data_IF_299925474414
#
_entry.id   IF_299925474414
#
_cell.length_a   1.000
_cell.length_b   1.000
_cell.length_c   1.000
_cell.angle_alpha   90.00
_cell.angle_beta   90.00
_cell.angle_gamma   90.00
#
_symmetry.space_group_name_H-M   'P 1'
#
loop_
_entity.id
_entity.type
_entity.pdbx_description
1 polymer ?
#
# COMPACT_ATOMS: atom_id res chain seq x y z
N UNK A 1 15.94 2.49 16.21
CA UNK A 1 15.07 2.27 15.01
C UNK A 1 13.51 1.22 15.64
N UNK A 2 12.59 2.19 15.09
CA UNK A 2 11.32 1.50 15.39
C UNK A 2 10.85 0.13 15.11
N UNK A 3 11.84 -0.41 14.48
CA UNK A 3 11.26 -1.99 13.90
C UNK A 3 12.16 -2.75 15.07
N UNK A 4 12.18 -2.79 16.03
CA UNK A 4 13.01 -3.74 16.94
C UNK A 4 11.55 -3.55 18.39
N UNK A 5 10.44 -2.85 18.14
CA UNK A 5 9.78 -2.60 18.99
C UNK A 5 8.30 -2.97 18.53
N UNK A 6 8.01 -2.65 16.80
CA UNK A 6 6.77 -2.40 16.33
C UNK A 6 5.69 -4.00 16.72
N UNK A 7 6.52 -5.07 16.78
CA UNK A 7 6.04 -6.17 17.09
C UNK A 7 5.62 -6.57 18.79
N UNK A 8 6.16 -5.73 19.29
CA UNK A 8 6.22 -6.08 20.93
C UNK A 8 7.96 -6.50 21.37
N UNK A 9 7.98 -6.97 22.33
CA UNK A 9 8.82 -7.49 23.00
C UNK A 9 8.62 -9.01 24.02
N UNK A 10 9.72 -9.89 24.59
CA UNK A 10 10.38 -10.84 25.20
C UNK A 10 9.46 -12.26 24.55
N UNK A 11 8.68 -12.68 25.89
CA UNK A 11 7.81 -13.50 25.32
C UNK A 11 6.66 -13.69 24.80
N UNK A 12 6.19 -12.61 24.31
CA UNK A 12 4.85 -12.69 23.56
C UNK A 12 5.18 -11.35 22.57
N UNK A 13 6.59 -11.59 22.07
CA UNK A 13 6.65 -10.92 20.89
C UNK A 13 6.18 -12.00 19.64
N UNK A 14 5.47 -10.64 18.52
CA UNK A 14 4.82 -11.62 17.13
C UNK A 14 5.97 -12.56 16.61
N UNK A 15 4.94 -13.67 16.73
CA UNK A 15 5.53 -15.14 16.18
C UNK A 15 5.78 -14.73 14.76
N UNK A 16 4.79 -13.82 14.08
CA UNK A 16 4.23 -13.65 12.55
C UNK A 16 5.52 -12.85 12.03
N UNK A 17 6.29 -11.96 13.02
CA UNK A 17 7.32 -10.74 12.39
C UNK A 17 7.86 -11.19 11.09
N UNK A 18 8.78 -12.11 11.10
CA UNK A 18 9.16 -11.89 9.80
C UNK A 18 8.51 -12.53 8.31
N UNK A 19 7.35 -13.22 8.22
CA UNK A 19 6.37 -13.34 7.53
C UNK A 19 5.63 -11.74 7.55
N UNK A 20 5.55 -11.22 8.24
CA UNK A 20 4.54 -9.46 8.34
C UNK A 20 5.64 -8.53 7.50
N UNK A 21 7.18 -8.87 7.84
CA UNK A 21 8.07 -7.57 7.23
C UNK A 21 7.80 -8.33 5.62
N UNK A 22 8.57 -9.84 5.29
CA UNK A 22 8.17 -9.99 3.82
C UNK A 22 7.45 -9.86 2.96
N UNK A 23 6.19 -10.33 3.56
CA UNK A 23 5.30 -9.65 2.86
C UNK A 23 4.56 -8.47 2.50
N UNK A 24 4.73 -7.60 3.79
CA UNK A 24 4.88 -5.94 3.36
C UNK A 24 5.95 -5.77 2.87
N UNK A 25 6.68 -6.06 2.45
CA UNK A 25 8.12 -5.92 1.85
C UNK A 25 7.70 -6.13 0.31
N UNK A 26 7.17 -6.94 -0.28
CA UNK A 26 6.90 -8.13 -1.38
C UNK A 26 5.90 -6.94 -1.92
N UNK A 27 4.52 -6.94 -0.84
CA UNK A 27 3.56 -6.38 -1.48
C UNK A 27 3.82 -4.71 -2.01
N UNK A 28 5.24 -4.02 -1.05
CA UNK A 28 5.31 -2.70 -1.26
C UNK A 28 6.29 -2.55 -2.64
N UNK A 29 6.93 -3.46 -3.04
CA UNK A 29 7.44 -3.98 -4.25
C UNK A 29 6.94 -3.69 -5.36
N UNK A 30 5.97 -4.59 -5.44
CA UNK A 30 5.33 -5.15 -6.28
C UNK A 30 3.99 -3.42 -6.37
N UNK A 31 3.69 -2.98 -5.74
CA UNK A 31 2.66 -1.92 -5.61
C UNK A 31 3.19 -0.79 -6.93
N UNK A 32 4.82 -0.56 -6.03
CA UNK A 32 5.66 0.45 -7.09
C UNK A 32 6.50 0.14 -8.03
N UNK A 33 6.24 -1.10 -8.45
CA UNK A 33 6.64 -2.06 -9.83
C UNK A 33 5.38 -1.68 -10.94
N UNK A 34 4.45 -1.57 -10.34
CA UNK A 34 2.70 -1.57 -11.39
C UNK A 34 2.82 -0.19 -11.28
N UNK A 35 2.34 0.84 -10.26
CA UNK A 35 2.24 2.22 -10.21
C UNK A 35 3.21 3.24 -9.68
N UNK A 36 3.13 4.34 -10.19
CA UNK A 36 3.46 5.41 -9.97
C UNK A 36 3.07 6.39 -8.67
N UNK A 37 3.08 6.83 -7.51
CA UNK A 37 2.23 7.07 -6.84
C UNK A 37 2.67 8.40 -6.14
N UNK A 38 1.95 9.48 -6.75
CA UNK A 38 2.16 10.61 -6.09
C UNK A 38 1.15 11.23 -5.59
N UNK A 39 1.92 12.47 -4.87
CA UNK A 39 0.51 13.34 -3.95
C UNK A 39 -0.40 13.90 -4.92
N UNK A 40 -1.30 13.94 -4.12
CA UNK A 40 -2.68 14.51 -5.46
C UNK A 40 -2.04 15.85 -5.59
N UNK A 41 -2.53 16.43 -6.72
CA UNK A 41 -2.82 18.24 -7.39
C UNK A 41 -3.46 18.85 -7.11
N UNK A 42 -3.49 20.07 -6.34
CA UNK A 42 -4.65 20.98 -6.26
C UNK A 42 -5.31 21.76 -7.46
N UNK A 43 -6.31 22.91 -7.23
CA UNK A 43 -6.56 22.97 -8.61
C UNK A 43 -5.49 24.17 -9.36
N UNK A 44 -4.60 24.68 -8.60
CA UNK A 44 -3.15 25.13 -9.25
C UNK A 44 -2.41 24.39 -9.81
N UNK A 45 -2.49 22.79 -9.87
CA UNK A 45 -1.51 22.43 -10.40
C UNK A 45 -0.23 21.75 -9.87
N UNK A 46 -0.24 22.06 -8.38
CA UNK A 46 0.75 21.50 -7.08
C UNK A 46 0.30 20.64 -6.16
N UNK A 47 1.93 20.46 -5.81
CA UNK A 47 1.02 19.00 -4.99
C UNK A 47 0.75 19.59 -3.61
N UNK A 48 -0.18 18.60 -3.34
CA UNK A 48 -0.98 18.96 -1.83
C UNK A 48 0.27 18.20 -0.97
N UNK A 49 0.50 18.91 0.13
CA UNK A 49 1.24 17.97 1.39
C UNK A 49 0.32 17.81 2.14
N UNK A 50 0.79 16.46 2.22
CA UNK A 50 -0.27 15.37 3.19
C UNK A 50 0.47 15.04 4.58
N UNK A 51 -0.41 15.66 5.38
CA UNK A 51 -0.30 15.61 6.82
C UNK A 51 -0.83 14.35 7.67
N UNK A 52 -0.34 13.25 7.86
CA UNK A 52 -0.02 11.81 8.31
C UNK A 52 -1.16 12.00 9.51
N UNK A 53 -2.78 12.14 9.67
CA UNK A 53 -3.75 11.95 10.57
C UNK A 53 -3.73 10.75 11.29
N UNK A 54 -3.21 10.62 12.66
CA UNK A 54 -3.78 9.15 13.14
C UNK A 54 -4.94 9.60 14.18
N UNK A 55 -5.71 8.09 14.08
CA UNK A 55 -6.53 8.49 15.59
C UNK A 55 -6.46 8.25 16.74
N UNK A 56 -6.42 9.15 17.71
CA UNK A 56 -5.69 9.21 19.04
C UNK A 56 -6.48 7.98 19.89
N UNK A 57 -7.06 6.59 19.23
CA UNK A 57 -7.70 5.64 20.20
C UNK A 57 -6.56 4.51 20.36
N UNK A 58 -7.49 3.38 20.77
CA UNK A 58 -6.57 2.12 20.86
C UNK A 58 -6.27 1.31 19.78
N UNK A 59 -6.94 1.87 18.65
CA UNK A 59 -6.58 1.69 17.17
C UNK A 59 -5.90 3.06 16.71
N UNK A 60 -4.47 2.89 16.05
CA UNK A 60 -4.33 3.79 15.38
C UNK A 60 -4.45 3.67 14.12
N UNK A 61 -5.75 4.53 13.50
CA UNK A 61 -6.19 4.46 12.08
C UNK A 61 -5.61 5.50 11.48
N UNK A 62 -5.14 5.59 9.90
CA UNK A 62 -5.27 6.85 9.28
C UNK A 62 -6.44 7.48 9.06
N UNK A 63 -6.34 8.47 9.07
CA UNK A 63 -7.78 8.89 8.67
C UNK A 63 -7.57 9.91 7.35
N UNK A 64 -8.55 9.22 6.40
CA UNK A 64 -7.97 9.66 5.46
C UNK A 64 -8.29 10.94 5.08
N UNK A 65 -7.47 11.84 4.64
CA UNK A 65 -7.59 13.46 4.02
C UNK A 65 -7.41 13.33 2.77
N UNK A 66 -6.45 13.11 2.28
CA UNK A 66 -6.94 13.01 0.76
C UNK A 66 -6.38 11.87 -0.13
N UNK A 67 -7.28 11.02 -1.37
CA UNK A 67 -6.38 10.25 -1.89
C UNK A 67 -5.36 10.58 -2.96
N UNK A 68 -4.39 9.25 -2.54
CA UNK A 68 -2.99 9.71 -3.73
C UNK A 68 -3.42 9.51 -5.21
N UNK A 69 -2.81 9.78 -5.86
CA UNK A 69 -2.88 9.88 -7.30
C UNK A 69 -1.97 8.54 -7.88
N UNK A 70 -2.31 7.26 -8.02
CA UNK A 70 -1.68 6.33 -8.93
C UNK A 70 -1.94 6.01 -10.30
N UNK A 71 -0.37 6.18 -10.58
CA UNK A 71 -0.97 6.39 -12.17
C UNK A 71 -0.26 4.41 -12.58
N UNK A 72 -0.51 4.10 -13.59
CA UNK A 72 0.14 2.89 -13.85
C UNK A 72 1.00 3.22 -14.89
N UNK A 73 2.40 2.36 -14.77
CA UNK A 73 3.45 2.87 -15.24
C UNK A 73 3.83 2.14 -16.60
N UNK A 74 3.88 3.05 -17.10
CA UNK A 74 3.64 3.04 -18.69
C UNK A 74 4.42 2.19 -19.48
N UNK A 75 5.67 1.32 -18.82
CA UNK A 75 6.40 0.71 -19.63
C UNK A 75 5.50 -0.94 -19.02
N UNK A 76 4.69 -0.87 -18.73
CA UNK A 76 4.14 -2.67 -18.52
C UNK A 76 2.77 -2.72 -19.02
N UNK A 77 2.21 -2.03 -19.66
CA UNK A 77 1.72 -2.38 -21.04
C UNK A 77 1.49 -3.73 -21.39
N UNK A 78 2.42 -4.39 -21.70
CA UNK A 78 2.16 -6.22 -22.19
C UNK A 78 2.46 -6.91 -21.24
N UNK A 79 2.51 -7.02 -19.73
CA UNK A 79 2.29 -7.59 -19.25
C UNK A 79 1.34 -7.81 -18.36
N UNK A 80 0.76 -6.84 -18.10
CA UNK A 80 -0.93 -6.09 -17.49
C UNK A 80 -2.26 -7.20 -17.91
N UNK A 81 -1.72 -7.31 -19.11
CA UNK A 81 -2.69 -7.93 -19.89
C UNK A 81 -2.74 -9.23 -19.85
N UNK A 82 -1.96 -10.26 -19.24
CA UNK A 82 -1.94 -11.53 -18.76
C UNK A 82 -2.20 -11.83 -17.35
N UNK A 83 -2.33 -10.84 -16.72
CA UNK A 83 -3.09 -11.35 -15.22
C UNK A 83 -4.88 -10.08 -15.62
N UNK A 84 -4.59 -10.01 -16.39
CA UNK A 84 -6.34 -8.92 -16.31
C UNK A 84 -7.36 -9.94 -17.53
N UNK A 85 -6.30 -11.11 -17.61
CA UNK A 85 -7.17 -11.66 -18.98
C UNK A 85 -7.55 -13.18 -17.36
N UNK A 86 -6.69 -13.30 -16.57
CA UNK A 86 -6.76 -14.64 -15.41
C UNK A 86 -8.11 -14.46 -14.73
N UNK A 87 -8.45 -12.81 -14.25
CA UNK A 87 -9.03 -12.33 -13.34
C UNK A 87 -10.28 -12.30 -14.44
N UNK A 88 -10.89 -11.87 -15.86
CA UNK A 88 -11.92 -11.71 -16.25
C UNK A 88 -12.61 -13.28 -16.73
N UNK A 89 -12.00 -14.23 -16.37
CA UNK A 89 -12.41 -15.74 -16.58
C UNK A 89 -13.13 -16.23 -15.14
N UNK A 90 -13.22 -15.47 -13.79
CA UNK A 90 -13.95 -16.04 -13.24
C UNK A 90 -15.31 -15.42 -12.88
N UNK A 91 -16.61 -16.53 -13.72
CA UNK A 91 -18.05 -15.76 -13.57
C UNK A 91 -17.98 -15.71 -11.94
N UNK A 92 -18.88 -14.32 -11.45
CA UNK A 92 -19.49 -14.30 -10.29
C UNK A 92 -20.43 -15.34 -9.47
N UNK A 93 -19.58 -15.69 -8.50
CA UNK A 93 -21.43 -16.32 -7.95
C UNK A 93 -21.92 -17.37 -8.18
N UNK A 94 -22.14 -18.43 -7.56
CA UNK A 94 -22.54 -19.53 -6.75
C UNK A 94 -22.21 -19.75 -5.47
#
# INVERSE_FOLDING_TARGET
>A
DPSRFVFGYGRRICPGQYFAETSLFLTIAMVLHVFDIAPPLDDTGKFIVIEPKMTNTILSLVVSSAASRSRPTTELRQYVGILSMCAADHPAFE
#
